data_IF_346323725304
#
_entry.id   IF_346323725304
#
_cell.length_a   1.000
_cell.length_b   1.000
_cell.length_c   1.000
_cell.angle_alpha   90.00
_cell.angle_beta   90.00
_cell.angle_gamma   90.00
#
_symmetry.space_group_name_H-M   'P 1'
#
loop_
_entity.id
_entity.type
_entity.pdbx_description
1 polymer ?
#
# COMPACT_ATOMS: atom_id res chain seq x y z
N UNK A 1 19.41 -9.06 -35.79
CA UNK A 1 18.06 -7.81 -35.31
C UNK A 1 19.07 -6.96 -35.09
N UNK A 2 19.26 -5.86 -36.20
CA UNK A 2 20.05 -4.38 -35.95
C UNK A 2 18.71 -3.54 -35.05
N UNK A 3 19.33 -2.93 -34.26
CA UNK A 3 18.84 -2.04 -33.14
C UNK A 3 18.27 -0.55 -33.82
N UNK A 4 17.24 -0.40 -33.78
CA UNK A 4 16.91 1.01 -34.68
C UNK A 4 16.14 1.84 -33.46
N UNK A 5 17.28 2.83 -33.55
CA UNK A 5 17.10 4.03 -32.31
C UNK A 5 16.08 4.87 -33.23
N UNK A 6 14.97 4.63 -32.90
CA UNK A 6 13.24 4.93 -33.08
C UNK A 6 12.57 5.82 -32.08
N UNK A 7 12.87 7.22 -31.78
CA UNK A 7 12.96 7.80 -30.72
C UNK A 7 11.32 8.44 -30.49
N UNK A 8 10.53 7.51 -31.48
CA UNK A 8 9.09 7.26 -31.05
C UNK A 8 8.39 5.95 -30.78
N UNK A 9 9.31 5.28 -29.76
CA UNK A 9 8.74 4.02 -29.01
C UNK A 9 7.75 5.11 -27.70
N UNK A 10 6.94 4.30 -27.82
CA UNK A 10 5.90 4.73 -26.74
C UNK A 10 6.24 4.10 -25.67
N UNK A 11 6.18 4.35 -24.80
CA UNK A 11 6.35 3.38 -23.35
C UNK A 11 5.13 2.45 -23.22
N UNK A 12 4.14 1.98 -23.56
CA UNK A 12 3.20 1.31 -24.14
C UNK A 12 3.83 0.11 -25.00
N UNK A 13 4.24 0.76 -26.10
CA UNK A 13 5.44 -0.45 -27.35
C UNK A 13 6.06 -1.31 -26.39
N UNK A 14 7.29 0.06 -25.58
CA UNK A 14 8.20 -0.86 -25.00
C UNK A 14 7.87 -2.25 -24.00
N UNK A 15 6.38 -1.81 -23.27
CA UNK A 15 6.09 -2.80 -22.03
C UNK A 15 5.35 -3.97 -23.24
N UNK A 16 4.56 -3.92 -23.53
CA UNK A 16 4.26 -4.49 -24.80
C UNK A 16 5.40 -5.48 -25.47
N UNK A 17 6.48 -5.28 -26.10
CA UNK A 17 7.60 -6.13 -26.43
C UNK A 17 8.47 -7.33 -24.98
N UNK A 18 8.25 -5.96 -23.72
CA UNK A 18 8.91 -6.76 -22.36
C UNK A 18 8.00 -7.72 -22.23
N UNK A 19 6.93 -7.83 -22.39
CA UNK A 19 5.72 -8.90 -21.99
C UNK A 19 5.63 -9.58 -22.90
N UNK A 20 6.02 -9.91 -24.33
CA UNK A 20 5.95 -10.58 -24.66
C UNK A 20 7.12 -11.55 -25.24
N UNK A 21 8.32 -10.45 -25.17
CA UNK A 21 9.86 -11.61 -25.97
C UNK A 21 10.36 -11.34 -24.53
N UNK A 22 10.53 -10.72 -23.49
CA UNK A 22 11.02 -10.96 -22.37
C UNK A 22 12.17 -10.02 -22.35
N UNK A 23 12.60 -9.88 -20.84
CA UNK A 23 13.92 -8.55 -20.75
C UNK A 23 14.71 -9.65 -19.36
N UNK A 24 16.20 -9.66 -20.09
CA UNK A 24 16.77 -10.29 -18.99
C UNK A 24 17.80 -9.43 -18.56
N UNK A 25 17.90 -8.88 -17.06
CA UNK A 25 18.74 -8.17 -16.33
C UNK A 25 20.23 -8.97 -15.28
N UNK A 26 21.30 -8.27 -15.87
CA UNK A 26 22.44 -8.75 -14.91
C UNK A 26 22.54 -7.36 -14.35
N UNK A 27 22.89 -7.51 -13.12
CA UNK A 27 23.40 -6.78 -12.54
C UNK A 27 24.28 -6.63 -11.48
N UNK A 28 25.54 -6.43 -11.12
CA UNK A 28 26.68 -6.39 -10.16
C UNK A 28 26.63 -4.96 -9.08
N UNK A 29 26.41 -5.09 -8.11
CA UNK A 29 26.35 -4.44 -7.15
C UNK A 29 27.78 -4.79 -6.08
N UNK A 30 28.40 -3.62 -5.97
CA UNK A 30 29.32 -3.91 -4.82
C UNK A 30 29.32 -2.51 -3.88
N UNK A 31 28.73 -2.99 -2.50
CA UNK A 31 28.90 -2.14 -0.88
C UNK A 31 30.18 -1.99 -0.13
N UNK A 32 30.53 -1.16 -0.27
CA UNK A 32 32.12 -0.48 0.56
C UNK A 32 31.90 0.37 1.51
N UNK A 33 32.87 0.15 2.59
CA UNK A 33 32.77 1.15 3.54
C UNK A 33 34.10 1.36 3.82
N UNK A 34 34.51 2.95 3.82
CA UNK A 34 35.86 3.21 4.05
C UNK A 34 36.92 3.06 2.64
N UNK A 35 36.30 2.94 1.59
CA UNK A 35 36.67 2.19 -0.08
C UNK A 35 37.28 1.04 0.89
N UNK A 36 36.64 0.06 1.18
CA UNK A 36 37.10 -1.33 1.28
C UNK A 36 35.58 -2.01 0.48
N UNK A 37 35.92 -3.09 -0.65
CA UNK A 37 34.50 -3.90 -0.71
C UNK A 37 34.13 -4.75 0.37
N UNK A 38 33.52 -4.54 0.72
CA UNK A 38 32.81 -6.18 2.07
C UNK A 38 31.55 -6.65 1.40
N UNK A 39 30.80 -6.05 0.04
CA UNK A 39 29.52 -6.96 0.10
C UNK A 39 29.64 -6.60 -1.63
N UNK A 40 29.71 -7.87 -2.32
CA UNK A 40 29.27 -8.04 -3.59
C UNK A 40 27.89 -8.69 -3.39
N UNK A 41 26.96 -8.12 -4.39
CA UNK A 41 25.58 -9.04 -4.69
C UNK A 41 25.82 -8.92 -6.28
N UNK A 42 25.37 -10.45 -7.06
CA UNK A 42 25.24 -10.62 -8.42
C UNK A 42 23.24 -10.63 -8.43
N UNK A 43 22.58 -10.25 -9.29
CA UNK A 43 21.69 -10.36 -9.64
C UNK A 43 21.33 -10.47 -11.36
N UNK A 44 20.41 -11.43 -11.43
CA UNK A 44 20.00 -12.00 -12.27
C UNK A 44 18.64 -12.18 -12.57
N UNK A 45 17.92 -11.51 -12.94
CA UNK A 45 16.45 -11.25 -13.52
C UNK A 45 16.43 -11.63 -14.82
N UNK A 46 14.77 -11.90 -14.73
CA UNK A 46 14.31 -12.25 -16.04
C UNK A 46 13.01 -11.37 -16.03
N UNK A 47 12.46 -10.43 -17.32
CA UNK A 47 10.95 -9.84 -16.54
C UNK A 47 10.18 -10.38 -18.26
N UNK A 48 8.92 -10.68 -17.99
CA UNK A 48 8.36 -11.44 -19.57
C UNK A 48 6.83 -11.08 -18.47
N UNK A 49 5.94 -11.72 -19.88
CA UNK A 49 4.80 -12.28 -19.50
C UNK A 49 4.99 -13.45 -18.85
N UNK A 50 3.61 -13.90 -18.28
CA UNK A 50 3.23 -15.08 -17.26
C UNK A 50 3.20 -16.18 -18.61
N UNK A 51 2.90 -15.96 -19.70
CA UNK A 51 3.50 -16.69 -20.69
C UNK A 51 4.23 -17.02 -21.63
N UNK A 52 4.90 -16.36 -21.84
CA UNK A 52 6.36 -15.65 -21.93
C UNK A 52 7.51 -16.60 -21.52
N UNK A 53 7.22 -16.63 -19.93
CA UNK A 53 8.28 -17.15 -19.09
C UNK A 53 7.83 -18.06 -19.14
N UNK A 54 6.42 -19.57 -18.89
CA UNK A 54 6.24 -20.62 -19.30
C UNK A 54 6.83 -21.28 -20.67
N UNK A 55 6.90 -20.56 -21.38
CA UNK A 55 7.15 -20.67 -23.05
C UNK A 55 8.91 -21.40 -22.77
N UNK A 56 9.44 -20.35 -22.30
CA UNK A 56 10.79 -20.19 -22.18
C UNK A 56 11.30 -21.30 -20.82
N UNK A 57 10.28 -22.11 -20.47
CA UNK A 57 10.34 -22.93 -19.19
C UNK A 57 10.89 -22.29 -17.88
N UNK A 58 10.61 -21.15 -17.54
CA UNK A 58 10.79 -20.53 -16.15
C UNK A 58 9.41 -20.50 -15.55
N UNK A 59 9.41 -20.34 -14.48
CA UNK A 59 8.47 -19.88 -13.35
C UNK A 59 6.97 -21.41 -13.52
N UNK A 60 7.61 -22.30 -14.31
CA UNK A 60 6.22 -23.75 -14.63
C UNK A 60 6.19 -23.99 -12.86
N UNK A 61 7.15 -24.67 -12.01
CA UNK A 61 7.23 -24.97 -10.81
C UNK A 61 6.60 -24.04 -10.12
N UNK A 62 6.55 -22.60 -10.18
CA UNK A 62 5.77 -21.50 -9.48
C UNK A 62 4.45 -21.64 -9.98
N UNK A 63 3.81 -21.50 -11.08
CA UNK A 63 2.57 -21.42 -11.79
C UNK A 63 2.08 -23.16 -11.58
N UNK A 64 2.58 -23.83 -11.40
CA UNK A 64 1.69 -25.45 -10.72
C UNK A 64 1.95 -25.28 -9.51
N UNK A 65 2.51 -25.04 -8.62
CA UNK A 65 2.22 -24.64 -7.54
C UNK A 65 1.09 -23.58 -7.02
N UNK A 66 1.52 -22.46 -8.24
CA UNK A 66 -0.05 -21.44 -7.75
C UNK A 66 -1.14 -22.07 -8.23
N UNK A 67 -1.21 -22.64 -9.23
CA UNK A 67 -2.78 -23.01 -9.66
C UNK A 67 -2.77 -24.49 -8.86
N UNK A 68 -1.85 -25.32 -8.44
CA UNK A 68 -2.11 -26.56 -7.39
C UNK A 68 -2.50 -25.62 -6.01
N UNK A 69 -1.97 -24.68 -5.72
CA UNK A 69 -2.85 -23.79 -4.12
C UNK A 69 -4.07 -23.23 -4.61
N UNK A 70 -4.60 -22.47 -5.52
CA UNK A 70 -5.67 -21.88 -5.87
C UNK A 70 -6.68 -23.62 -5.96
N UNK A 71 -6.02 -24.20 -6.55
CA UNK A 71 -7.04 -25.68 -6.62
C UNK A 71 -7.58 -26.14 -5.30
N UNK A 72 -6.49 -26.06 -3.67
CA UNK A 72 -6.29 -26.50 -2.91
C UNK A 72 -6.61 -25.53 -2.02
N UNK A 73 -6.67 -24.46 -2.36
CA UNK A 73 -7.06 -22.67 -1.62
C UNK A 73 -8.30 -22.14 -2.32
N UNK A 74 -8.44 -22.57 -3.30
CA UNK A 74 -9.90 -22.19 -3.84
C UNK A 74 -10.94 -22.11 -3.35
N UNK A 75 -11.05 -23.26 -2.67
CA UNK A 75 -11.96 -23.99 -1.30
C UNK A 75 -11.29 -22.82 -0.20
N UNK A 76 -11.81 -21.42 0.09
CA UNK A 76 -12.37 -21.06 1.52
C UNK A 76 -11.13 -20.82 2.43
N UNK A 77 -9.54 -20.28 2.60
CA UNK A 77 -9.30 -19.72 3.19
C UNK A 77 -10.57 -18.89 3.45
N UNK A 78 -11.02 -18.89 4.28
CA UNK A 78 -12.64 -18.56 5.39
C UNK A 78 -11.41 -17.44 5.64
N UNK A 79 -12.07 -15.98 5.30
CA UNK A 79 -12.03 -14.73 6.49
C UNK A 79 -12.53 -15.22 7.74
N UNK A 80 -12.02 -15.19 8.61
CA UNK A 80 -12.27 -15.35 10.08
C UNK A 80 -13.80 -14.59 10.37
N UNK A 81 -14.81 -14.82 9.58
CA UNK A 81 -16.43 -14.26 9.60
C UNK A 81 -16.92 -14.27 11.16
N UNK A 82 -17.10 -13.21 11.76
CA UNK A 82 -17.95 -13.75 12.99
C UNK A 82 -19.16 -14.39 12.90
N UNK A 83 -19.58 -15.73 13.61
CA UNK A 83 -20.80 -16.41 13.39
C UNK A 83 -21.89 -15.77 12.83
N UNK A 84 -22.11 -15.77 12.32
CA UNK A 84 -23.38 -15.46 11.15
C UNK A 84 -23.22 -13.83 10.60
N UNK A 85 -21.88 -13.88 10.27
CA UNK A 85 -21.47 -12.46 9.57
C UNK A 85 -21.33 -12.82 7.53
N UNK A 86 -22.87 -12.46 7.24
CA UNK A 86 -22.13 -12.26 5.50
C UNK A 86 -21.50 -11.71 5.46
N UNK A 87 -21.03 -11.93 3.94
CA UNK A 87 -20.36 -10.77 2.81
C UNK A 87 -21.44 -10.27 2.03
N UNK A 88 -20.95 -9.07 2.17
CA UNK A 88 -22.37 -8.25 1.19
C UNK A 88 -21.90 -7.61 -0.34
N UNK A 89 -20.72 -7.35 0.05
CA UNK A 89 -19.82 -7.23 -1.05
C UNK A 89 -18.42 -7.84 -0.95
N UNK A 90 -17.79 -8.02 -2.40
CA UNK A 90 -16.51 -8.28 -2.55
C UNK A 90 -15.92 -8.07 -3.93
N UNK A 91 -14.55 -6.98 -3.49
CA UNK A 91 -14.18 -6.70 -4.89
C UNK A 91 -12.75 -6.64 -4.58
N UNK A 92 -11.87 -6.16 -5.74
CA UNK A 92 -10.62 -5.99 -5.31
C UNK A 92 -10.71 -4.56 -4.89
N UNK A 93 -9.40 -4.27 -4.52
CA UNK A 93 -8.93 -2.80 -3.62
C UNK A 93 -7.71 -2.85 -2.95
N UNK A 94 -7.12 -1.81 -2.49
CA UNK A 94 -5.98 -1.27 -1.86
C UNK A 94 -6.26 -0.53 -0.43
N UNK A 95 -5.31 -0.28 0.49
CA UNK A 95 -5.74 0.80 1.38
C UNK A 95 -4.26 1.03 1.91
N UNK A 96 -4.40 2.63 1.58
CA UNK A 96 -3.08 3.58 1.57
C UNK A 96 -2.15 3.13 3.25
N UNK A 97 -0.99 2.83 3.06
CA UNK A 97 -0.52 2.46 4.63
C UNK A 97 1.08 3.14 4.59
N UNK A 98 1.00 4.36 5.39
CA UNK A 98 2.21 5.39 5.68
C UNK A 98 2.82 4.62 6.96
N UNK A 99 3.07 3.61 6.98
CA UNK A 99 4.00 2.84 8.30
C UNK A 99 5.71 3.51 7.98
N UNK A 100 6.12 3.36 8.84
CA UNK A 100 7.56 4.05 8.43
C UNK A 100 7.74 5.09 7.49
N UNK A 101 8.58 5.47 6.88
CA UNK A 101 9.40 6.39 5.53
C UNK A 101 8.36 6.30 4.29
N UNK A 102 8.00 4.53 4.14
CA UNK A 102 7.52 4.09 2.93
C UNK A 102 5.71 4.35 2.86
N UNK A 103 5.38 5.48 2.12
CA UNK A 103 4.13 5.48 2.26
C UNK A 103 3.95 4.45 0.67
N UNK A 104 2.76 3.15 1.07
CA UNK A 104 2.57 2.55 -0.01
C UNK A 104 1.21 2.15 0.05
N UNK A 105 0.43 1.80 -1.35
CA UNK A 105 -0.70 0.73 -1.48
C UNK A 105 -0.57 -0.34 -1.31
N UNK A 106 -0.89 -1.02 0.02
CA UNK A 106 -1.12 -2.49 0.11
C UNK A 106 -2.41 -3.06 -0.50
N UNK A 107 -2.43 -3.97 -1.59
CA UNK A 107 -3.38 -4.41 -2.21
C UNK A 107 -3.78 -5.93 -1.82
N UNK A 108 -5.20 -6.17 -1.83
CA UNK A 108 -6.22 -6.91 -1.55
C UNK A 108 -7.64 -7.10 -1.62
N UNK A 109 -8.24 -7.64 -1.30
CA UNK A 109 -9.41 -7.84 -1.41
C UNK A 109 -10.36 -7.19 -0.45
N UNK A 110 -11.34 -6.35 -0.92
CA UNK A 110 -12.24 -5.73 -0.34
C UNK A 110 -13.81 -6.35 0.31
N UNK A 111 -14.19 -6.58 1.47
CA UNK A 111 -15.10 -7.45 2.01
C UNK A 111 -15.87 -6.23 3.20
N UNK A 112 -16.87 -5.75 2.29
CA UNK A 112 -18.00 -5.03 3.42
C UNK A 112 -19.08 -6.33 3.79
N UNK A 113 -18.93 -6.94 5.13
CA UNK A 113 -19.90 -7.58 5.90
C UNK A 113 -20.76 -7.24 6.58
N UNK A 114 -22.01 -7.48 7.18
CA UNK A 114 -23.04 -6.87 7.93
C UNK A 114 -22.31 -5.77 8.77
N UNK A 115 -21.24 -6.10 9.53
CA UNK A 115 -21.15 -5.20 10.62
C UNK A 115 -19.79 -4.21 10.52
N UNK A 116 -19.24 -5.04 9.47
CA UNK A 116 -17.26 -4.14 9.62
C UNK A 116 -16.64 -3.90 7.92
N UNK A 117 -15.89 -3.25 7.46
CA UNK A 117 -15.09 -3.03 6.34
C UNK A 117 -13.40 -3.56 6.34
N UNK A 118 -13.46 -4.83 5.95
CA UNK A 118 -11.95 -5.22 6.10
C UNK A 118 -11.70 -5.63 4.36
N UNK A 119 -9.68 -5.33 4.40
CA UNK A 119 -9.11 -5.74 3.15
C UNK A 119 -7.98 -6.92 3.96
N UNK A 120 -8.40 -7.95 2.74
CA UNK A 120 -7.59 -8.88 3.67
C UNK A 120 -6.82 -9.32 2.00
N UNK A 121 -5.05 -9.93 2.14
CA UNK A 121 -4.58 -10.35 1.20
C UNK A 121 -4.57 -11.79 1.57
N UNK A 122 -5.44 -12.67 0.97
CA UNK A 122 -5.61 -13.72 0.41
C UNK A 122 -4.04 -14.76 0.49
N UNK A 123 -3.28 -14.10 -0.44
CA UNK A 123 -2.18 -15.06 -0.56
C UNK A 123 -1.48 -14.89 0.59
N UNK A 124 -1.39 -14.27 1.70
CA UNK A 124 -0.77 -14.19 2.69
C UNK A 124 -1.67 -14.15 3.88
N UNK A 125 -2.69 -14.63 3.94
CA UNK A 125 -3.34 -14.59 4.68
C UNK A 125 -3.35 -13.58 6.34
N UNK A 126 -3.18 -12.31 5.30
CA UNK A 126 -2.96 -11.16 5.98
C UNK A 126 -4.21 -10.17 6.06
N UNK A 127 -5.01 -9.73 6.82
CA UNK A 127 -6.01 -8.63 7.26
C UNK A 127 -4.48 -7.33 7.35
N UNK A 128 -4.85 -6.32 6.29
CA UNK A 128 -4.47 -5.07 5.89
C UNK A 128 -5.17 -4.11 6.27
N UNK A 129 -6.44 -4.28 6.35
CA UNK A 129 -7.14 -3.17 7.31
C UNK A 129 -8.82 -3.42 7.36
N UNK A 130 -9.31 -3.48 8.78
CA UNK A 130 -10.42 -3.56 9.34
C UNK A 130 -11.03 -2.50 10.36
N UNK A 131 -12.25 -2.50 9.39
CA UNK A 131 -12.79 -1.22 10.66
C UNK A 131 -14.41 -1.61 10.98
N UNK A 132 -14.83 -1.82 11.96
CA UNK A 132 -16.24 -1.82 12.50
C UNK A 132 -16.95 -0.48 11.58
N UNK A 133 -18.36 -0.70 10.86
CA UNK A 133 -18.94 0.15 10.41
C UNK A 133 -20.04 1.27 11.30
N UNK A 134 -19.69 1.33 12.60
CA UNK A 134 -19.91 2.06 13.46
C UNK A 134 -18.88 2.95 14.01
N UNK A 135 -17.93 2.77 13.45
CA UNK A 135 -16.13 3.62 13.77
C UNK A 135 -16.50 4.48 12.52
N UNK A 136 -17.15 4.09 11.71
CA UNK A 136 -17.38 5.26 10.54
C UNK A 136 -18.16 6.47 10.60
N UNK A 137 -17.30 7.79 10.88
CA UNK A 137 -18.36 8.87 10.96
C UNK A 137 -18.67 9.62 9.44
N UNK A 138 -17.31 9.03 8.60
CA UNK A 138 -17.79 10.34 7.26
C UNK A 138 -17.37 8.88 6.01
N UNK A 139 -18.00 9.10 4.73
CA UNK A 139 -17.07 8.58 3.63
C UNK A 139 -17.13 9.88 2.73
N UNK A 140 -15.69 10.27 1.44
CA UNK A 140 -16.00 11.17 0.86
C UNK A 140 -15.34 10.31 -0.27
N UNK A 141 -15.54 10.48 -1.61
CA UNK A 141 -14.67 10.47 -2.71
C UNK A 141 -13.99 11.39 -3.12
N UNK A 142 -12.79 11.18 -3.42
CA UNK A 142 -11.60 12.26 -3.92
C UNK A 142 -11.16 11.84 -5.16
N UNK A 143 -10.56 12.79 -6.19
CA UNK A 143 -9.33 11.82 -7.24
C UNK A 143 -8.71 12.44 -6.60
N UNK A 144 -7.10 11.61 -6.81
CA UNK A 144 -5.93 11.55 -6.20
C UNK A 144 -5.17 11.91 -7.31
N UNK A 145 -4.26 13.02 -6.90
CA UNK A 145 -3.07 12.87 -8.55
C UNK A 145 -1.74 12.74 -7.44
N UNK A 146 -1.56 11.81 -8.85
CA UNK A 146 0.12 11.23 -8.78
C UNK A 146 0.68 11.46 -9.77
N UNK A 147 2.21 11.61 -9.45
CA UNK A 147 2.96 11.78 -10.07
C UNK A 147 3.15 11.53 -11.87
N UNK A 148 1.92 10.97 -12.19
CA UNK A 148 2.35 10.33 -14.01
C UNK A 148 0.92 10.73 -14.53
N UNK A 149 1.30 12.24 -15.02
CA UNK A 149 -0.15 12.39 -16.40
C UNK A 149 -0.71 11.40 -16.77
N UNK A 150 -1.59 11.10 -16.71
CA UNK A 150 -3.11 10.51 -17.32
C UNK A 150 -4.13 9.58 -16.82
N UNK A 151 -3.86 9.36 -15.25
CA UNK A 151 -4.91 8.76 -14.77
C UNK A 151 -5.30 9.32 -13.51
N UNK A 152 -6.30 9.98 -13.55
CA UNK A 152 -7.08 10.62 -11.99
C UNK A 152 -7.65 8.89 -11.89
N UNK A 153 -7.11 8.55 -10.37
CA UNK A 153 -7.40 7.37 -9.57
C UNK A 153 -8.36 8.26 -8.50
N UNK A 154 -9.44 7.87 -8.69
CA UNK A 154 -10.82 7.83 -7.50
C UNK A 154 -10.19 7.16 -6.47
N UNK A 155 -10.22 7.60 -5.09
CA UNK A 155 -9.70 7.26 -3.75
C UNK A 155 -10.82 7.54 -2.73
N UNK A 156 -11.46 6.34 -2.38
CA UNK A 156 -12.15 7.02 -1.14
C UNK A 156 -11.79 6.74 0.50
N UNK A 157 -12.27 7.80 0.88
CA UNK A 157 -11.57 8.67 2.20
C UNK A 157 -12.61 8.01 3.34
N UNK A 158 -12.14 7.58 4.12
CA UNK A 158 -13.23 6.89 5.50
C UNK A 158 -12.96 7.55 6.34
N UNK A 159 -13.45 8.42 7.40
CA UNK A 159 -13.41 9.49 8.57
C UNK A 159 -13.52 7.99 9.65
N UNK A 160 -12.83 7.85 10.10
CA UNK A 160 -13.07 7.28 11.64
C UNK A 160 -13.37 7.93 12.88
N UNK A 161 -13.65 7.31 13.67
CA UNK A 161 -14.04 7.81 15.40
C UNK A 161 -12.05 8.17 15.61
N UNK A 162 -12.34 9.51 16.18
CA UNK A 162 -11.06 9.60 16.70
C UNK A 162 -9.87 10.70 15.99
N UNK A 163 -10.91 11.37 14.83
CA UNK A 163 -10.35 12.10 13.38
C UNK A 163 -9.25 11.56 12.46
N UNK A 164 -9.23 10.17 12.55
CA UNK A 164 -8.61 9.29 12.05
C UNK A 164 -9.15 8.70 10.29
N UNK A 165 -8.06 9.05 9.56
CA UNK A 165 -8.57 8.68 7.83
C UNK A 165 -7.45 7.20 7.44
N UNK A 166 -8.95 6.65 6.87
CA UNK A 166 -8.16 5.20 6.24
C UNK A 166 -8.39 5.83 5.11
N UNK A 167 -7.82 5.60 3.96
CA UNK A 167 -7.62 5.80 2.37
C UNK A 167 -7.35 4.66 1.71
N UNK A 168 -8.49 4.39 0.87
CA UNK A 168 -8.83 3.27 0.03
C UNK A 168 -9.01 3.37 -1.34
N UNK A 169 -8.69 2.53 -2.35
CA UNK A 169 -9.01 2.58 -3.64
C UNK A 169 -9.03 1.27 -3.77
N UNK A 170 -10.42 1.10 -5.00
CA UNK A 170 -11.22 0.05 -5.45
C UNK A 170 -11.47 0.01 -7.16
N UNK A 171 -11.73 -1.39 -7.20
CA UNK A 171 -11.98 -1.39 -8.75
C UNK A 171 -12.92 -0.20 -9.13
N UNK A 172 -14.42 -0.48 -8.54
CA UNK A 172 -15.40 0.45 -8.14
C UNK A 172 -15.56 1.25 -7.34
N UNK A 173 -14.67 2.64 -6.97
CA UNK A 173 -14.96 3.36 -6.23
C UNK A 173 -16.56 3.79 -5.69
N UNK A 174 -17.39 4.25 -6.50
CA UNK A 174 -18.62 4.42 -5.83
C UNK A 174 -19.55 3.59 -5.81
N UNK A 175 -19.85 2.19 -6.22
CA UNK A 175 -20.04 1.07 -5.87
C UNK A 175 -19.99 0.80 -4.26
N UNK A 176 -18.32 0.53 -3.84
CA UNK A 176 -18.11 0.95 -2.81
C UNK A 176 -18.98 1.36 -1.90
N UNK A 177 -18.57 2.93 -1.88
CA UNK A 177 -19.01 4.13 -1.01
C UNK A 177 -20.53 3.82 -1.04
N UNK A 178 -21.62 3.52 -1.95
CA UNK A 178 -23.31 3.36 -2.18
C UNK A 178 -23.10 1.69 -1.14
N UNK A 179 -22.74 0.68 -1.25
CA UNK A 179 -22.75 -0.77 -0.21
C UNK A 179 -22.46 -0.14 0.54
N UNK A 180 -21.57 0.61 1.67
CA UNK A 180 -21.44 1.14 2.73
C UNK A 180 -22.45 1.84 3.23
N UNK A 181 -22.82 2.83 3.00
CA UNK A 181 -24.27 4.20 2.94
C UNK A 181 -25.17 2.99 3.12
N UNK A 182 -25.38 2.13 2.41
CA UNK A 182 -26.47 1.60 2.33
C UNK A 182 -27.03 0.78 3.61
N UNK A 183 -25.53 0.10 3.96
CA UNK A 183 -25.31 -0.68 5.24
C UNK A 183 -25.35 -0.43 6.76
N UNK A 184 -24.75 1.05 6.20
CA UNK A 184 -24.63 2.22 7.40
C UNK A 184 -26.61 2.16 7.94
N UNK A 185 -26.87 2.45 6.77
CA UNK A 185 -28.29 3.37 6.51
C UNK A 185 -29.42 1.59 7.40
N UNK A 186 -29.27 0.70 6.70
CA UNK A 186 -30.34 -0.63 7.49
C UNK A 186 -29.41 -0.39 8.80
N UNK A 187 -28.45 -0.18 9.65
CA UNK A 187 -28.03 -0.64 10.63
C UNK A 187 -28.70 1.22 11.68
N UNK A 188 -28.78 1.85 11.18
CA UNK A 188 -29.20 3.33 11.28
C UNK A 188 -27.92 3.66 12.27
N UNK A 189 -27.10 3.29 11.39
CA UNK A 189 -25.40 4.61 11.56
C UNK A 189 -26.06 5.95 10.73
N UNK A 190 -25.73 6.85 11.55
CA UNK A 190 -25.48 8.21 10.86
C UNK A 190 -23.84 8.76 10.29
N UNK A 191 -24.33 8.71 8.88
CA UNK A 191 -23.06 9.74 8.52
C UNK A 191 -23.05 10.85 8.35
N UNK A 192 -22.11 11.98 9.28
CA UNK A 192 -22.05 13.02 9.23
C UNK A 192 -21.77 13.97 7.74
N UNK A 193 -22.65 14.47 7.36
CA UNK A 193 -23.58 15.33 5.80
C UNK A 193 -22.50 15.88 5.14
N UNK A 194 -21.29 16.49 5.47
CA UNK A 194 -20.17 16.62 5.49
C UNK A 194 -19.11 16.70 5.87
N UNK A 195 -17.84 15.68 6.17
CA UNK A 195 -17.07 15.63 7.06
C UNK A 195 -16.18 17.00 6.60
N UNK A 196 -15.82 18.04 7.62
CA UNK A 196 -14.82 18.96 7.58
C UNK A 196 -13.74 18.59 7.06
N UNK A 197 -13.24 19.29 5.81
CA UNK A 197 -12.06 18.62 4.85
C UNK A 197 -10.71 18.86 6.35
N UNK A 198 -10.18 17.63 6.72
CA UNK A 198 -9.59 17.64 7.37
C UNK A 198 -8.05 18.07 6.49
N UNK A 199 -7.13 18.53 6.95
CA UNK A 199 -6.04 18.77 6.73
C UNK A 199 -5.01 17.63 6.46
N UNK A 200 -4.55 17.33 5.79
CA UNK A 200 -3.61 16.26 5.71
C UNK A 200 -2.39 16.99 6.64
N UNK A 201 -2.18 16.82 8.24
CA UNK A 201 -0.81 16.56 8.11
C UNK A 201 -0.32 15.59 8.25
N UNK A 202 0.72 15.50 7.78
CA UNK A 202 1.48 13.95 8.07
C UNK A 202 1.72 13.04 9.49
N UNK A 203 1.09 12.97 9.81
CA UNK A 203 1.16 12.16 11.36
C UNK A 203 1.74 13.02 12.13
N UNK A 204 2.24 14.52 11.89
CA UNK A 204 2.54 15.44 12.50
C UNK A 204 2.42 15.85 14.24
N UNK A 205 1.20 15.54 14.51
CA UNK A 205 0.33 15.97 15.55
C UNK A 205 0.17 14.92 16.75
N UNK A 206 0.32 13.10 16.36
CA UNK A 206 0.41 12.66 17.71
C UNK A 206 1.57 12.69 18.35
N UNK A 207 2.61 12.94 18.69
CA UNK A 207 3.60 13.67 19.55
C UNK A 207 3.47 15.31 20.04
N UNK A 208 3.14 15.88 19.27
CA UNK A 208 2.36 17.50 19.55
C UNK A 208 2.04 17.30 21.26
N UNK A 209 2.59 18.48 22.03
CA UNK A 209 2.14 18.68 23.14
C UNK A 209 1.57 19.84 22.89
N UNK A 210 0.68 20.10 24.12
CA UNK A 210 -0.68 21.07 24.53
C UNK A 210 0.08 22.43 24.16
N UNK A 211 -0.33 23.21 22.67
CA UNK A 211 0.31 24.32 22.31
C UNK A 211 1.14 24.68 21.63
N UNK A 212 1.43 22.90 21.09
CA UNK A 212 2.53 23.45 20.05
C UNK A 212 2.31 23.17 18.52
N UNK A 213 2.62 24.13 17.71
CA UNK A 213 2.74 24.11 16.42
C UNK A 213 3.36 23.26 15.21
N UNK A 214 3.02 22.75 14.28
CA UNK A 214 3.90 22.27 13.64
C UNK A 214 4.33 23.20 12.51
N UNK A 215 5.46 23.38 11.94
CA UNK A 215 6.29 24.43 11.23
C UNK A 215 6.55 23.89 10.08
N UNK A 216 7.31 22.52 9.96
CA UNK A 216 7.90 22.05 8.91
C UNK A 216 8.07 20.42 8.93
N UNK A 217 7.32 19.59 8.39
CA UNK A 217 8.11 18.12 8.40
C UNK A 217 8.53 17.37 7.39
N UNK A 218 9.40 16.37 7.25
CA UNK A 218 9.94 15.79 6.08
C UNK A 218 10.72 14.23 6.42
N UNK A 219 10.78 13.60 5.71
CA UNK A 219 11.26 12.24 5.88
C UNK A 219 13.05 12.46 5.76
N UNK A 220 12.98 12.01 7.17
CA UNK A 220 14.30 11.83 7.75
C UNK A 220 15.43 10.81 8.19
N UNK A 221 16.42 10.02 7.70
CA UNK A 221 17.17 8.81 8.89
C UNK A 221 17.89 10.00 9.41
N UNK A 222 18.00 8.96 11.03
CA UNK A 222 18.66 9.57 12.05
C UNK A 222 19.50 8.61 12.43
N UNK A 223 20.86 8.98 12.58
CA UNK A 223 21.98 7.96 12.92
C UNK A 223 21.89 7.62 14.59
N UNK A 224 21.18 6.53 14.40
CA UNK A 224 20.82 6.34 15.99
C UNK A 224 22.69 5.82 16.79
N UNK A 225 23.04 6.44 17.96
CA UNK A 225 23.73 5.79 18.36
C UNK A 225 22.95 4.87 19.88
N UNK A 226 23.63 3.79 19.60
CA UNK A 226 23.62 2.61 20.35
C UNK A 226 24.41 2.34 21.65
N UNK A 227 23.53 2.39 22.71
CA UNK A 227 24.56 1.78 24.19
C UNK A 227 24.51 0.36 24.46
N UNK A 228 25.41 0.08 24.11
CA UNK A 228 26.08 -1.58 24.26
C UNK A 228 26.98 -2.02 22.72
N UNK A 229 26.62 -3.34 22.75
CA UNK A 229 27.08 -4.20 21.86
C UNK A 229 26.84 -3.49 19.89
N UNK A 230 25.62 -3.43 19.91
CA UNK A 230 25.38 -2.79 18.30
C UNK A 230 25.65 -1.52 17.86
N UNK A 231 26.34 -1.61 17.11
CA UNK A 231 27.16 -0.23 16.29
C UNK A 231 25.67 1.29 16.24
N UNK A 232 26.26 2.16 15.90
CA UNK A 232 25.54 3.46 15.05
C UNK A 232 24.78 2.26 13.88
N UNK A 233 23.66 2.85 14.07
CA UNK A 233 22.58 2.03 12.90
C UNK A 233 21.85 3.54 12.90
N UNK A 234 21.87 3.48 11.55
CA UNK A 234 20.96 4.71 10.20
C UNK A 234 19.09 3.55 10.61
N UNK A 235 18.52 4.99 11.56
CA UNK A 235 17.33 4.35 11.51
C UNK A 235 16.11 5.56 10.99
N UNK A 236 15.40 4.96 10.11
CA UNK A 236 14.02 5.83 9.01
C UNK A 236 13.59 6.04 9.92
N UNK A 237 13.10 7.58 9.70
CA UNK A 237 11.86 8.32 10.79
C UNK A 237 11.96 9.50 9.96
N UNK A 238 10.86 10.18 10.35
CA UNK A 238 10.48 11.78 10.03
C UNK A 238 11.29 12.97 10.93
N UNK A 239 11.33 14.01 10.54
CA UNK A 239 12.31 14.87 10.93
C UNK A 239 11.11 16.11 11.37
N UNK A 240 10.63 16.81 12.48
CA UNK A 240 9.47 17.96 12.66
C UNK A 240 9.74 19.05 13.16
N UNK A 241 9.83 20.26 12.49
CA UNK A 241 10.16 21.27 13.43
C UNK A 241 8.67 21.70 13.37
N UNK A 242 8.77 22.15 14.94
CA UNK A 242 7.79 23.00 15.89
C UNK A 242 7.91 24.46 16.01
N UNK A 243 7.12 24.76 16.71
CA UNK A 243 7.44 26.40 17.27
C UNK A 243 8.16 26.19 18.39
N UNK A 244 8.75 24.89 19.21
CA UNK A 244 9.13 24.78 20.25
C UNK A 244 10.10 23.87 20.16
N UNK A 245 10.73 23.11 18.84
CA UNK A 245 11.61 22.28 19.05
C UNK A 245 11.39 21.57 18.23
N UNK A 246 12.90 20.27 17.73
CA UNK A 246 12.85 19.78 17.11
C UNK A 246 12.84 18.68 16.98
N UNK A 247 12.12 17.60 16.57
CA UNK A 247 11.51 16.01 16.84
C UNK A 247 11.95 15.52 15.88
N UNK A 248 12.52 14.16 15.95
CA UNK A 248 13.23 13.38 15.64
C UNK A 248 12.10 12.11 15.19
N UNK A 249 11.19 11.17 15.10
CA UNK A 249 10.04 10.30 14.96
C UNK A 249 10.39 9.05 14.44
N UNK A 250 10.17 7.97 15.14
CA UNK A 250 9.79 6.63 14.13
C UNK A 250 8.83 5.72 14.66
N UNK A 251 8.11 5.23 13.58
CA UNK A 251 7.29 4.24 13.76
C UNK A 251 7.26 2.80 13.06
N UNK A 252 8.34 1.98 13.63
CA UNK A 252 8.42 0.85 14.01
C UNK A 252 7.94 0.19 15.20
N UNK A 253 6.82 -0.81 15.28
CA UNK A 253 6.61 -1.68 16.06
C UNK A 253 7.40 -3.30 15.99
#
# INVERSE_FOLDING_TARGET
>A
MTPQRNTNATLVDLLDRVLDKGLVIHADLIVSVAGIPLIGVNLRAALAGMETMLKYGMMREWDERSRAWEKEHGSKQEISLLQGEDVILKMLGACYSSEGIYAAWKYGYLYLTGERLLLYRENFGEVLFETPLVKIRGLVIRKGEYFTEKKEREELYLLLEGDKIARLSALDVAQLKEAIEKRMNELGYVLDKEPATPVFEERGAEFLTHGEQLICGGKMWYLVGAEGIAGQTWSPGHLYLTDKRLCWYYDFK
#
